data_IF_328139493895
#
_entry.id   IF_328139493895
#
_cell.length_a   1.000
_cell.length_b   1.000
_cell.length_c   1.000
_cell.angle_alpha   90.00
_cell.angle_beta   90.00
_cell.angle_gamma   90.00
#
_symmetry.space_group_name_H-M   'P 1'
#
loop_
_entity.id
_entity.type
_entity.pdbx_description
1 polymer ?
#
# COMPACT_ATOMS: atom_id res chain seq x y z
N UNK A 1 -1.72 44.54 8.40
CA UNK A 1 -2.79 43.97 7.36
C UNK A 1 -4.25 43.41 7.69
N UNK A 2 -5.36 43.42 7.28
CA UNK A 2 -6.56 43.49 7.62
C UNK A 2 -6.82 41.74 7.14
N UNK A 3 -7.50 40.91 8.10
CA UNK A 3 -7.95 39.90 8.03
C UNK A 3 -8.02 39.51 6.12
N UNK A 4 -9.16 40.18 5.95
CA UNK A 4 -9.31 39.85 3.74
C UNK A 4 -8.39 40.18 3.48
N UNK A 5 -7.16 40.87 3.36
CA UNK A 5 -5.94 41.06 3.19
C UNK A 5 -5.10 39.72 2.77
N UNK A 6 -4.89 39.29 4.10
CA UNK A 6 -4.53 37.79 4.52
C UNK A 6 -4.88 36.84 3.70
N UNK A 7 -6.37 36.61 3.57
CA UNK A 7 -7.19 35.58 3.31
C UNK A 7 -6.52 35.31 1.66
N UNK A 8 -6.70 36.71 0.95
CA UNK A 8 -6.01 36.67 -0.34
C UNK A 8 -4.36 36.33 -0.44
N UNK A 9 -3.64 36.50 -0.28
CA UNK A 9 -2.06 36.65 -0.01
C UNK A 9 -2.29 34.61 0.09
N UNK A 10 -2.74 33.84 1.21
CA UNK A 10 -3.23 32.70 1.66
C UNK A 10 -3.30 31.88 0.14
N UNK A 11 -4.74 32.81 -0.39
CA UNK A 11 -5.16 31.88 -1.83
C UNK A 11 -4.05 32.13 -3.03
N UNK A 12 -3.53 32.93 -3.11
CA UNK A 12 -2.61 33.37 -4.11
C UNK A 12 -1.92 32.07 -3.94
N UNK A 13 -1.18 32.17 -2.71
CA UNK A 13 -0.29 30.86 -2.29
C UNK A 13 -0.57 29.41 -3.15
N UNK A 14 -1.87 29.29 -2.56
CA UNK A 14 -2.49 27.97 -2.87
C UNK A 14 -2.44 27.79 -4.49
N UNK A 15 -2.93 28.95 -5.10
CA UNK A 15 -3.31 29.16 -6.71
C UNK A 15 -2.01 28.98 -7.40
N UNK A 16 -0.72 29.19 -6.84
CA UNK A 16 0.28 29.75 -7.25
C UNK A 16 1.12 28.55 -7.23
N UNK A 17 1.56 27.52 -5.93
CA UNK A 17 2.25 26.68 -5.96
C UNK A 17 1.88 25.02 -5.96
N UNK A 18 -0.01 24.99 -5.39
CA UNK A 18 -0.79 23.96 -5.23
C UNK A 18 -1.56 23.51 -6.50
N UNK A 19 -1.81 24.61 -6.92
CA UNK A 19 -3.14 25.21 -8.35
C UNK A 19 -4.38 24.50 -7.45
N UNK A 20 -4.80 25.29 -6.89
CA UNK A 20 -6.02 24.68 -6.17
C UNK A 20 -6.79 25.63 -5.33
N UNK A 21 -7.82 25.62 -4.66
CA UNK A 21 -7.97 26.70 -3.90
C UNK A 21 -7.63 26.36 -2.58
N UNK A 22 -7.60 27.23 -1.21
CA UNK A 22 -7.66 26.49 -0.05
C UNK A 22 -8.71 25.95 0.68
N UNK A 23 -8.35 25.08 1.42
CA UNK A 23 -9.45 24.15 2.55
C UNK A 23 -9.77 25.32 3.54
N UNK A 24 -10.61 24.99 3.91
CA UNK A 24 -11.26 26.06 5.24
C UNK A 24 -9.98 25.96 6.42
N UNK A 25 -9.63 24.90 6.52
CA UNK A 25 -8.88 24.37 8.02
C UNK A 25 -7.33 25.06 7.27
N UNK A 26 -6.57 25.28 6.00
CA UNK A 26 -5.88 25.35 5.75
C UNK A 26 -5.39 27.12 5.47
N UNK A 27 -6.74 27.37 4.97
CA UNK A 27 -7.14 29.16 4.92
C UNK A 27 -6.87 29.38 6.38
N UNK A 28 -7.42 29.36 6.81
CA UNK A 28 -7.84 29.61 8.57
C UNK A 28 -6.15 29.39 9.32
N UNK A 29 -5.62 28.34 9.44
CA UNK A 29 -4.44 27.97 9.54
C UNK A 29 -3.39 28.90 9.55
N UNK A 30 -2.89 29.19 8.36
CA UNK A 30 -2.21 30.28 7.39
C UNK A 30 -2.26 31.32 7.67
N UNK A 31 -3.67 32.30 7.84
CA UNK A 31 -4.43 33.46 7.86
C UNK A 31 -3.70 33.42 9.82
N UNK A 32 -3.91 32.47 10.50
CA UNK A 32 -4.03 32.83 11.86
C UNK A 32 -2.19 32.95 12.04
N UNK A 33 -1.42 32.03 11.29
CA UNK A 33 -0.31 32.00 11.83
C UNK A 33 0.33 33.71 11.08
N UNK A 34 -0.02 34.18 10.09
CA UNK A 34 0.44 35.95 9.54
C UNK A 34 -0.03 36.79 10.58
N UNK A 35 -1.54 36.45 10.82
CA UNK A 35 -2.12 38.04 11.85
C UNK A 35 -1.12 37.44 12.87
N UNK A 36 -0.62 36.68 13.79
CA UNK A 36 -0.18 36.70 15.20
C UNK A 36 1.59 36.49 14.84
N UNK A 37 1.68 37.05 13.54
CA UNK A 37 2.89 37.24 13.36
C UNK A 37 3.71 36.50 13.32
N UNK A 38 4.01 35.42 13.32
CA UNK A 38 4.25 33.93 13.74
C UNK A 38 5.44 33.52 12.38
N UNK A 39 4.58 33.92 11.23
CA UNK A 39 4.89 33.87 9.93
C UNK A 39 4.89 34.66 8.96
N UNK A 40 6.02 35.27 8.03
CA UNK A 40 5.74 35.96 7.18
C UNK A 40 5.12 35.81 5.95
N UNK A 41 5.38 36.47 4.92
CA UNK A 41 5.27 36.23 3.30
C UNK A 41 6.31 35.77 2.71
N UNK A 42 7.31 35.66 3.20
CA UNK A 42 8.93 34.99 2.59
C UNK A 42 8.81 33.18 3.53
N UNK A 43 8.40 33.32 4.90
CA UNK A 43 8.43 31.95 5.33
C UNK A 43 6.99 31.02 4.70
N UNK A 44 5.42 32.19 4.60
CA UNK A 44 5.34 31.23 3.99
C UNK A 44 5.49 30.79 2.27
N UNK A 45 5.96 31.70 1.49
CA UNK A 45 6.37 30.73 0.28
C UNK A 45 7.50 29.39 0.58
N UNK A 46 8.32 29.76 1.58
CA UNK A 46 8.85 29.02 1.93
C UNK A 46 8.46 27.40 2.52
N UNK A 47 7.45 27.80 3.67
CA UNK A 47 6.41 26.34 3.70
C UNK A 47 5.58 25.62 2.69
N UNK A 48 5.53 26.49 1.62
CA UNK A 48 4.78 26.27 0.33
C UNK A 48 5.80 25.35 -0.84
N UNK A 49 7.03 26.03 -0.92
CA UNK A 49 7.53 25.38 -1.86
C UNK A 49 8.27 23.83 -1.14
N UNK A 50 8.29 24.01 -0.05
CA UNK A 50 9.40 22.61 0.71
C UNK A 50 7.56 21.73 1.66
N UNK A 51 6.44 21.75 1.00
CA UNK A 51 5.31 21.02 1.26
C UNK A 51 5.12 19.79 -0.02
N UNK A 52 5.31 18.78 1.17
CA UNK A 52 5.08 17.33 -0.18
C UNK A 52 4.22 17.17 -1.09
N UNK A 53 3.14 18.44 -0.92
CA UNK A 53 2.35 18.23 -2.13
C UNK A 53 2.56 19.01 -2.87
N UNK A 54 3.77 20.36 -2.87
CA UNK A 54 4.36 21.33 -4.03
C UNK A 54 5.09 20.10 -4.78
N UNK A 55 5.90 19.61 -4.03
CA UNK A 55 7.19 18.56 -4.53
C UNK A 55 6.81 17.39 -5.62
N UNK A 56 5.20 16.65 -4.70
CA UNK A 56 4.46 15.72 -5.97
C UNK A 56 4.07 16.08 -6.93
N UNK A 57 3.32 17.90 -7.23
CA UNK A 57 2.88 18.18 -8.19
C UNK A 57 4.03 18.64 -9.44
N UNK A 58 5.39 18.96 -8.93
CA UNK A 58 6.33 19.02 -9.44
C UNK A 58 7.06 17.86 -10.27
N UNK A 59 7.13 17.15 -9.55
CA UNK A 59 7.10 15.50 -10.04
C UNK A 59 6.62 15.15 -10.70
N UNK A 60 5.11 15.08 -10.69
CA UNK A 60 4.16 14.49 -11.50
C UNK A 60 3.99 15.41 -12.82
N UNK A 61 4.56 16.44 -12.74
CA UNK A 61 4.35 17.23 -14.32
C UNK A 61 5.77 16.67 -14.71
N UNK A 62 6.83 16.77 -14.45
CA UNK A 62 7.91 15.92 -14.57
C UNK A 62 8.27 14.68 -15.03
N UNK A 63 7.39 13.94 -14.73
CA UNK A 63 7.32 12.30 -14.51
C UNK A 63 5.88 12.14 -16.45
N UNK A 64 5.34 13.10 -16.39
CA UNK A 64 4.45 12.95 -17.57
C UNK A 64 5.06 12.95 -19.00
N UNK A 65 5.81 13.43 -18.59
CA UNK A 65 6.61 13.79 -19.42
C UNK A 65 8.41 12.91 -20.18
N UNK A 66 7.94 12.16 -19.24
CA UNK A 66 9.52 11.01 -19.03
C UNK A 66 8.52 9.67 -19.17
N UNK A 67 8.33 8.64 -19.85
CA UNK A 67 7.72 6.98 -19.83
C UNK A 67 8.51 6.56 -19.01
N UNK A 68 10.09 6.18 -18.61
CA UNK A 68 10.76 5.81 -17.98
C UNK A 68 11.50 6.56 -16.78
N UNK A 69 10.86 6.59 -15.63
CA UNK A 69 11.96 7.44 -14.16
C UNK A 69 12.30 6.64 -13.53
N UNK A 70 13.17 7.35 -12.36
CA UNK A 70 14.11 6.57 -11.67
C UNK A 70 13.21 6.79 -10.11
N UNK A 71 13.06 5.59 -9.40
CA UNK A 71 12.96 5.86 -8.34
C UNK A 71 13.80 5.28 -7.24
N UNK A 72 14.02 6.26 -6.39
CA UNK A 72 15.25 6.05 -5.13
C UNK A 72 14.42 6.18 -3.70
N UNK A 73 14.20 5.10 -2.98
CA UNK A 73 13.63 5.07 -1.95
C UNK A 73 14.64 4.13 -0.81
N UNK A 74 15.12 4.64 0.19
CA UNK A 74 15.96 4.23 1.53
C UNK A 74 17.25 3.33 0.90
N UNK A 75 17.87 4.23 0.28
CA UNK A 75 19.06 3.67 -0.63
C UNK A 75 18.52 2.57 -1.62
N UNK A 76 17.55 2.28 -1.86
CA UNK A 76 16.98 1.50 -2.87
C UNK A 76 17.06 2.16 -4.32
N UNK A 77 17.09 1.40 -5.48
CA UNK A 77 16.58 2.61 -6.86
C UNK A 77 15.99 1.41 -7.50
N UNK A 78 15.33 1.57 -8.27
CA UNK A 78 14.54 0.78 -9.56
C UNK A 78 14.11 1.34 -10.68
N UNK A 79 13.17 1.15 -11.76
CA UNK A 79 12.79 1.84 -13.04
C UNK A 79 11.44 1.93 -13.11
N UNK A 80 10.41 2.43 -12.97
CA UNK A 80 9.01 2.37 -13.79
C UNK A 80 8.54 3.14 -14.69
N UNK A 81 7.52 2.75 -15.13
CA UNK A 81 6.96 3.24 -16.31
C UNK A 81 5.75 4.47 -15.65
N UNK A 82 5.90 6.07 -16.06
CA UNK A 82 5.29 6.56 -15.21
C UNK A 82 4.02 7.18 -15.87
N UNK A 83 3.61 7.06 -17.59
CA UNK A 83 2.48 7.48 -17.93
C UNK A 83 1.06 6.93 -17.11
N UNK A 84 0.82 6.36 -16.61
CA UNK A 84 -0.82 6.09 -16.20
C UNK A 84 -0.27 6.62 -14.85
N UNK A 85 0.52 6.37 -13.39
CA UNK A 85 0.66 6.85 -12.64
C UNK A 85 1.68 7.32 -11.88
N UNK A 86 2.23 8.94 -12.54
CA UNK A 86 2.72 9.77 -12.33
C UNK A 86 2.76 10.33 -11.13
N UNK A 87 1.89 10.70 -10.63
CA UNK A 87 1.41 11.14 -9.00
C UNK A 87 1.96 10.38 -8.43
N UNK A 88 0.87 8.59 -8.38
CA UNK A 88 1.99 7.97 -7.62
C UNK A 88 2.97 7.88 -7.23
N UNK A 89 3.81 7.58 -8.69
CA UNK A 89 5.48 7.63 -8.01
C UNK A 89 5.96 9.05 -7.35
N UNK A 90 5.17 10.01 -7.77
CA UNK A 90 5.75 11.21 -7.45
C UNK A 90 5.27 11.18 -5.83
N UNK A 91 4.26 10.96 -5.22
CA UNK A 91 4.18 10.60 -3.96
C UNK A 91 5.06 9.40 -3.04
N UNK A 92 5.53 8.61 -3.67
CA UNK A 92 6.49 7.45 -3.21
C UNK A 92 7.57 8.17 -3.16
N UNK A 93 7.70 8.61 -4.15
CA UNK A 93 9.45 9.63 -4.76
C UNK A 93 9.65 10.29 -2.98
N UNK A 94 8.22 11.23 -3.05
CA UNK A 94 8.57 12.34 -1.95
C UNK A 94 8.44 11.15 -0.56
N UNK A 95 7.96 10.65 -0.57
CA UNK A 95 7.99 9.28 0.76
C UNK A 95 6.98 9.95 1.50
N UNK A 96 5.31 10.13 1.05
CA UNK A 96 4.18 10.37 1.55
C UNK A 96 3.32 8.90 1.03
N UNK A 97 3.92 8.34 -0.05
CA UNK A 97 2.87 6.73 0.34
C UNK A 97 3.94 6.06 1.02
N UNK A 98 3.45 5.07 2.01
CA UNK A 98 3.73 4.44 2.78
C UNK A 98 4.93 4.12 2.87
N UNK A 99 5.41 5.15 3.71
CA UNK A 99 6.97 5.10 4.07
C UNK A 99 7.43 3.78 5.13
N UNK A 100 6.02 3.68 6.19
CA UNK A 100 6.31 2.70 7.22
C UNK A 100 6.24 1.18 6.64
N UNK A 101 5.74 1.02 5.15
CA UNK A 101 5.74 -0.67 5.08
C UNK A 101 7.39 -0.86 3.81
N UNK A 102 8.03 0.38 3.43
CA UNK A 102 9.22 -0.14 3.19
C UNK A 102 10.36 0.02 4.58
N UNK A 103 10.37 0.23 5.75
CA UNK A 103 10.66 0.02 6.74
C UNK A 103 10.67 -1.20 7.61
N UNK A 104 9.27 -1.79 7.41
CA UNK A 104 8.61 -3.10 7.46
C UNK A 104 9.60 -4.10 6.40
N UNK A 105 9.47 -4.24 5.40
CA UNK A 105 10.67 -5.02 4.42
C UNK A 105 11.73 -4.85 4.73
N UNK A 106 12.80 -3.76 5.06
CA UNK A 106 14.01 -3.51 5.22
C UNK A 106 14.20 -4.27 7.02
N UNK A 107 13.08 -4.19 7.46
CA UNK A 107 13.44 -5.07 8.98
C UNK A 107 13.55 -6.93 8.66
N UNK A 108 12.48 -7.09 8.23
CA UNK A 108 11.87 -8.64 8.14
C UNK A 108 11.90 -9.51 6.82
N UNK A 109 12.72 -9.06 5.84
CA UNK A 109 13.02 -8.92 4.21
C UNK A 109 14.42 -9.51 4.48
N UNK A 110 14.88 -10.45 4.10
CA UNK A 110 16.24 -11.17 3.85
C UNK A 110 16.47 -12.18 2.91
N UNK A 111 18.01 -11.90 2.40
CA UNK A 111 18.61 -13.11 1.22
C UNK A 111 18.37 -14.45 1.29
N UNK A 112 17.81 -14.56 2.80
CA UNK A 112 18.26 -16.26 2.43
C UNK A 112 16.73 -16.74 2.29
N UNK A 113 15.89 -15.99 2.45
CA UNK A 113 14.18 -16.08 2.24
C UNK A 113 13.40 -15.30 1.29
N UNK A 114 12.89 -16.20 1.09
CA UNK A 114 11.48 -15.65 -0.24
C UNK A 114 10.12 -15.15 0.68
N UNK A 115 9.86 -14.48 -0.28
CA UNK A 115 8.29 -13.12 0.55
C UNK A 115 7.16 -13.38 -0.34
N UNK A 116 5.84 -13.41 -0.07
CA UNK A 116 4.75 -13.45 -0.94
C UNK A 116 4.37 -11.65 -0.62
N UNK A 117 4.00 -11.79 -1.93
CA UNK A 117 2.73 -10.01 -2.01
C UNK A 117 1.35 -10.31 -2.38
N UNK A 118 0.67 -10.29 -1.51
CA UNK A 118 -0.69 -10.87 -2.24
C UNK A 118 -1.52 -9.26 -2.20
N UNK A 119 -1.90 -8.43 -3.28
CA UNK A 119 -2.25 -7.55 -3.82
C UNK A 119 -1.30 -6.59 -4.29
N UNK A 120 0.27 -7.09 -4.95
CA UNK A 120 0.86 -6.52 -5.99
C UNK A 120 0.64 -5.39 -6.62
N UNK A 121 -0.39 -5.12 -7.46
CA UNK A 121 -0.57 -3.92 -7.94
C UNK A 121 0.53 -3.96 -8.94
N UNK A 122 0.89 -2.48 -9.31
CA UNK A 122 1.66 -2.39 -10.15
C UNK A 122 3.32 -2.15 -9.41
N UNK A 123 3.10 -3.01 -8.88
CA UNK A 123 4.62 -3.48 -7.85
C UNK A 123 5.53 -2.39 -7.06
N UNK A 124 4.74 -1.76 -6.64
CA UNK A 124 5.84 -0.89 -5.65
C UNK A 124 6.66 -1.61 -4.56
N UNK A 125 5.90 -2.43 -3.76
CA UNK A 125 6.40 -3.08 -2.90
C UNK A 125 7.26 -4.32 -3.30
N UNK A 126 7.19 -5.13 -4.86
CA UNK A 126 7.38 -6.27 -5.34
C UNK A 126 8.88 -5.15 -5.76
N UNK A 127 9.02 -4.22 -6.40
CA UNK A 127 10.19 -3.72 -6.90
C UNK A 127 11.50 -3.06 -5.98
N UNK A 128 10.77 -2.96 -4.56
CA UNK A 128 11.49 -2.32 -3.54
C UNK A 128 12.14 -4.09 -2.58
N UNK A 129 10.88 -4.72 -2.36
CA UNK A 129 11.20 -5.51 -1.27
C UNK A 129 12.05 -6.49 -2.10
N UNK A 130 11.93 -7.27 -3.30
CA UNK A 130 12.54 -8.13 -4.18
C UNK A 130 14.39 -7.74 -3.61
N UNK A 131 14.57 -6.77 -3.71
CA UNK A 131 16.05 -5.79 -3.48
C UNK A 131 16.44 -6.52 -1.72
N UNK A 132 15.91 -6.75 -1.16
CA UNK A 132 16.24 -7.24 -0.05
C UNK A 132 15.97 -8.52 0.60
N UNK A 133 14.45 -9.47 -0.48
CA UNK A 133 13.98 -10.58 -0.39
C UNK A 133 15.58 -11.65 -0.87
N UNK A 134 15.18 -12.55 -0.53
CA UNK A 134 15.83 -14.28 -2.16
C UNK A 134 14.85 -14.03 -3.04
N UNK A 135 13.78 -14.03 -3.40
CA UNK A 135 12.66 -14.39 -4.28
C UNK A 135 11.28 -13.52 -3.83
N UNK A 136 10.69 -13.13 -4.95
CA UNK A 136 9.29 -12.71 -4.41
C UNK A 136 8.33 -13.36 -5.34
N UNK A 137 6.87 -13.88 -4.94
CA UNK A 137 6.31 -14.29 -5.65
C UNK A 137 4.98 -13.03 -5.39
N UNK A 138 4.89 -12.50 -6.89
CA UNK A 138 4.07 -11.44 -6.66
C UNK A 138 2.79 -11.84 -7.16
N UNK A 139 0.98 -11.41 -6.26
CA UNK A 139 0.00 -11.97 -6.75
C UNK A 139 -0.69 -10.81 -6.77
N UNK A 140 -1.10 -10.46 -8.16
CA UNK A 140 -2.06 -9.33 -8.54
C UNK A 140 -3.06 -10.04 -9.72
N UNK A 141 -4.64 -10.06 -9.19
CA UNK A 141 -5.82 -10.35 -10.10
C UNK A 141 -6.11 -9.13 -10.70
N UNK A 142 -5.72 -7.83 -10.92
CA UNK A 142 -6.51 -7.06 -11.94
C UNK A 142 -5.69 -7.56 -13.02
N UNK A 143 -5.70 -8.10 -14.53
CA UNK A 143 -5.26 -8.05 -15.11
C UNK A 143 -4.63 -6.51 -15.98
N UNK A 144 -5.22 -5.25 -15.40
CA UNK A 144 -4.75 -3.79 -16.23
C UNK A 144 -3.20 -3.36 -15.29
N UNK A 145 -3.55 -3.64 -14.07
CA UNK A 145 -2.29 -3.67 -12.76
C UNK A 145 -1.17 -4.91 -12.83
N UNK A 146 -1.56 -6.01 -13.39
CA UNK A 146 -1.06 -6.85 -13.50
C UNK A 146 -0.27 -6.75 -14.83
N UNK A 147 -0.42 -6.42 -15.70
CA UNK A 147 0.44 -6.10 -16.50
C UNK A 147 1.28 -4.49 -16.85
N UNK A 148 0.88 -3.63 -16.18
CA UNK A 148 1.31 -2.56 -14.91
C UNK A 148 3.23 -3.25 -14.29
N UNK A 149 2.46 -3.94 -13.90
CA UNK A 149 3.51 -5.02 -12.95
C UNK A 149 4.67 -4.99 -13.52
N UNK A 150 4.31 -6.18 -14.57
CA UNK A 150 5.29 -6.73 -15.56
C UNK A 150 6.39 -5.59 -16.15
N UNK A 151 5.39 -4.80 -16.89
CA UNK A 151 6.40 -4.03 -17.75
C UNK A 151 7.54 -2.95 -16.46
N UNK A 152 6.94 -2.52 -15.43
CA UNK A 152 7.51 -1.90 -14.04
C UNK A 152 8.80 -3.05 -13.76
N UNK A 153 8.42 -4.29 -13.79
CA UNK A 153 9.74 -5.44 -13.53
C UNK A 153 10.41 -5.74 -14.69
N UNK A 154 10.21 -5.58 -15.56
CA UNK A 154 11.00 -5.77 -16.80
C UNK A 154 12.01 -4.43 -17.21
N UNK A 155 11.88 -3.09 -16.95
CA UNK A 155 12.80 -2.07 -16.84
C UNK A 155 13.73 -2.30 -15.81
N UNK A 156 13.93 -3.15 -14.73
CA UNK A 156 14.94 -3.70 -13.82
C UNK A 156 15.17 -5.24 -14.07
N UNK A 157 16.40 -5.50 -15.13
CA UNK A 157 16.87 -6.56 -15.63
C UNK A 157 17.36 -7.41 -14.33
N UNK A 158 17.73 -6.52 -13.40
CA UNK A 158 18.58 -7.42 -12.08
C UNK A 158 17.84 -7.76 -11.50
N UNK A 159 16.41 -7.64 -11.52
CA UNK A 159 15.48 -8.21 -10.40
C UNK A 159 14.59 -9.36 -11.40
N UNK A 160 14.58 -9.57 -12.88
CA UNK A 160 13.65 -10.33 -13.52
C UNK A 160 13.51 -11.78 -12.78
N UNK A 161 14.83 -12.17 -12.69
CA UNK A 161 15.30 -13.47 -12.18
C UNK A 161 14.65 -13.54 -10.87
N UNK A 162 14.33 -13.31 -9.68
CA UNK A 162 14.04 -13.39 -8.50
C UNK A 162 12.45 -13.03 -8.74
N UNK A 163 11.64 -12.83 -9.37
CA UNK A 163 9.99 -12.56 -9.23
C UNK A 163 9.42 -13.54 -9.99
N UNK A 164 8.30 -14.06 -9.40
CA UNK A 164 7.68 -15.09 -10.01
C UNK A 164 6.33 -14.64 -10.42
N UNK A 165 5.28 -14.10 -11.04
CA UNK A 165 4.22 -13.84 -11.28
C UNK A 165 2.36 -14.51 -11.47
N UNK A 166 2.01 -14.14 -10.37
CA UNK A 166 0.47 -14.67 -10.78
C UNK A 166 -0.62 -13.76 -10.90
N UNK A 167 -1.59 -13.79 -12.17
CA UNK A 167 -2.49 -12.88 -12.26
C UNK A 167 -3.62 -13.77 -11.98
N UNK A 168 -3.81 -13.73 -10.66
CA UNK A 168 -5.25 -14.68 -9.87
C UNK A 168 -5.18 -14.16 -8.65
N UNK A 169 -6.81 -14.21 -8.37
CA UNK A 169 -7.06 -13.75 -6.68
C UNK A 169 -6.57 -15.19 -5.61
N UNK A 170 -6.49 -14.73 -4.73
CA UNK A 170 -5.84 -15.93 -3.54
C UNK A 170 -7.05 -16.00 -2.96
N UNK A 171 -8.11 -17.19 -2.85
CA UNK A 171 -9.22 -17.19 -2.45
C UNK A 171 -9.58 -18.41 -1.33
N UNK A 172 -10.55 -19.19 -0.91
CA UNK A 172 -10.90 -20.37 0.02
C UNK A 172 -11.29 -21.83 -1.34
N UNK A 173 -11.21 -21.19 -2.65
CA UNK A 173 -11.31 -22.72 -3.60
C UNK A 173 -9.99 -21.76 -4.56
N UNK A 174 -10.08 -22.78 -5.60
CA UNK A 174 -9.13 -22.75 -7.32
C UNK A 174 -10.68 -22.75 -8.29
N UNK A 175 -10.65 -21.73 -8.50
CA UNK A 175 -12.14 -21.46 -9.46
C UNK A 175 -12.23 -20.59 -10.07
N UNK A 176 -12.82 -19.96 -10.82
CA UNK A 176 -13.34 -18.20 -11.38
C UNK A 176 -14.11 -18.22 -10.50
N UNK A 177 -13.26 -16.49 -10.17
CA UNK A 177 -14.10 -15.67 -8.92
C UNK A 177 -14.50 -14.22 -9.97
N UNK A 178 -15.17 -13.20 -9.55
CA UNK A 178 -15.48 -11.73 -9.96
C UNK A 178 -14.51 -10.80 -9.19
N UNK A 179 -13.37 -10.04 -9.87
CA UNK A 179 -12.89 -8.98 -9.65
C UNK A 179 -13.77 -7.60 -9.81
N UNK A 180 -13.98 -7.20 -8.97
CA UNK A 180 -15.10 -5.58 -9.23
C UNK A 180 -13.88 -4.32 -8.93
N UNK A 181 -13.89 -3.57 -9.51
CA UNK A 181 -13.65 -2.20 -9.53
C UNK A 181 -14.78 -1.26 -9.04
N UNK A 182 -14.35 -0.44 -8.10
CA UNK A 182 -15.28 1.43 -7.80
C UNK A 182 -15.12 2.03 -8.80
N UNK A 183 -14.08 1.96 -9.13
CA UNK A 183 -13.29 3.16 -10.09
C UNK A 183 -12.97 2.55 -11.60
N UNK A 184 -11.59 2.43 -12.46
CA UNK A 184 -11.04 1.73 -13.06
C UNK A 184 -10.22 0.72 -12.80
N UNK A 185 -10.38 -0.67 -13.59
CA UNK A 185 -9.28 -1.44 -13.56
C UNK A 185 -7.78 -1.05 -13.91
N UNK A 186 -6.97 -1.39 -13.05
CA UNK A 186 -5.57 -0.69 -12.92
C UNK A 186 -5.35 0.39 -11.66
N UNK A 187 -6.62 0.35 -11.27
CA UNK A 187 -6.31 1.44 -10.26
C UNK A 187 -6.42 0.56 -8.33
N UNK A 188 -5.95 1.11 -7.88
CA UNK A 188 -5.68 0.13 -5.82
C UNK A 188 -6.70 -0.14 -5.56
N UNK A 189 -7.97 -0.44 -6.15
CA UNK A 189 -9.27 -0.64 -5.60
C UNK A 189 -9.80 -1.65 -6.31
N UNK A 190 -9.41 -2.46 -6.79
CA UNK A 190 -10.34 -3.84 -7.49
C UNK A 190 -10.55 -4.92 -6.18
N UNK A 191 -11.37 -5.28 -5.71
CA UNK A 191 -11.54 -6.40 -4.88
C UNK A 191 -12.67 -7.36 -5.44
N UNK A 192 -12.82 -8.94 -4.73
CA UNK A 192 -13.90 -9.83 -4.28
C UNK A 192 -14.79 -9.80 -3.75
N UNK A 193 -14.87 -8.81 -2.69
CA UNK A 193 -15.69 -8.58 -1.95
C UNK A 193 -16.95 -7.64 -2.21
N UNK A 194 -16.15 -6.84 -2.98
CA UNK A 194 -17.79 -5.74 -4.27
C UNK A 194 -18.34 -6.49 -4.49
N UNK A 195 -19.80 -5.81 -4.46
CA UNK A 195 -20.85 -6.38 -5.00
C UNK A 195 -20.65 -6.41 -7.07
N UNK A 196 -20.85 -7.48 -7.26
CA UNK A 196 -21.28 -7.91 -9.08
C UNK A 196 -21.57 -6.90 -9.69
N UNK A 197 -20.91 -5.96 -10.65
CA UNK A 197 -21.79 -4.91 -11.26
C UNK A 197 -21.18 -5.36 -13.07
N UNK A 198 -21.23 -4.27 -13.72
CA UNK A 198 -20.79 -3.85 -14.83
C UNK A 198 -19.46 -3.98 -15.16
N UNK A 199 -18.99 -2.90 -14.14
CA UNK A 199 -17.67 -2.86 -13.39
C UNK A 199 -16.68 -4.38 -12.81
N UNK A 200 -17.11 -5.43 -13.37
CA UNK A 200 -17.00 -6.93 -13.21
C UNK A 200 -15.98 -7.90 -14.12
N UNK A 201 -15.19 -8.19 -13.84
CA UNK A 201 -14.31 -9.21 -14.53
C UNK A 201 -14.26 -10.59 -13.93
N UNK A 202 -14.29 -11.67 -14.76
CA UNK A 202 -14.24 -12.83 -13.99
C UNK A 202 -12.49 -12.90 -14.34
N UNK A 203 -11.83 -13.59 -13.08
CA UNK A 203 -10.33 -13.65 -13.11
C UNK A 203 -10.33 -15.43 -12.13
N UNK A 204 -9.49 -15.78 -12.69
CA UNK A 204 -8.63 -16.96 -11.96
C UNK A 204 -8.62 -16.85 -10.65
N UNK A 205 -8.55 -18.24 -9.71
CA UNK A 205 -8.40 -18.30 -8.35
C UNK A 205 -7.94 -19.04 -7.85
N UNK A 206 -6.93 -19.19 -7.08
CA UNK A 206 -6.10 -20.41 -6.27
C UNK A 206 -6.60 -20.19 -4.58
N UNK A 207 -6.18 -21.39 -4.42
CA UNK A 207 -5.75 -21.01 -2.37
C UNK A 207 -4.25 -21.01 -2.07
N UNK A 208 -4.35 -20.73 -1.16
CA UNK A 208 -2.60 -20.30 -0.80
C UNK A 208 -1.56 -21.24 -0.68
N UNK A 209 -2.71 -22.11 -0.11
CA UNK A 209 -2.20 -23.69 -0.35
C UNK A 209 -1.52 -24.11 -1.49
N UNK A 210 -2.56 -24.22 -2.16
CA UNK A 210 -2.25 -24.66 -3.77
C UNK A 210 -1.22 -23.60 -4.59
N UNK A 211 -1.20 -22.76 -4.32
CA UNK A 211 -0.25 -21.70 -5.10
C UNK A 211 1.77 -22.25 -3.89
N UNK A 212 1.43 -22.22 -2.36
CA UNK A 212 2.70 -23.05 -2.55
C UNK A 212 3.03 -24.09 -3.38
N UNK A 213 2.26 -25.16 -3.18
CA UNK A 213 2.75 -26.36 -3.93
C UNK A 213 2.90 -26.51 -5.25
N UNK A 214 2.14 -25.53 -5.99
CA UNK A 214 2.52 -25.06 -7.47
C UNK A 214 3.43 -24.57 -7.88
N UNK A 215 4.34 -23.39 -7.10
CA UNK A 215 5.50 -23.01 -6.98
C UNK A 215 6.78 -23.33 -6.12
N UNK A 216 6.37 -24.41 -5.42
CA UNK A 216 7.25 -25.36 -4.28
C UNK A 216 7.80 -24.45 -4.01
N UNK A 217 6.84 -23.31 -3.25
CA UNK A 217 7.73 -22.81 -1.71
C UNK A 217 8.01 -23.14 -0.80
N UNK A 218 9.47 -23.24 -0.23
CA UNK A 218 9.53 -23.66 0.58
C UNK A 218 10.35 -23.20 1.79
N UNK A 219 10.68 -21.58 1.74
CA UNK A 219 11.51 -20.94 2.47
C UNK A 219 11.02 -19.21 2.90
N UNK A 220 9.58 -19.07 2.86
CA UNK A 220 8.82 -18.23 2.72
C UNK A 220 8.64 -18.24 3.70
N UNK A 221 9.30 -16.72 4.67
CA UNK A 221 9.08 -16.43 5.79
C UNK A 221 8.14 -14.65 6.04
N UNK A 222 7.84 -13.91 4.87
CA UNK A 222 6.83 -13.14 4.83
C UNK A 222 6.33 -12.85 3.65
N UNK A 223 4.98 -12.04 4.49
CA UNK A 223 3.89 -12.13 3.24
C UNK A 223 3.22 -11.14 3.60
N UNK A 224 3.01 -9.98 2.65
CA UNK A 224 2.65 -8.98 2.70
C UNK A 224 0.74 -8.86 2.15
N UNK A 225 -0.26 -9.32 2.82
CA UNK A 225 -1.82 -9.28 2.50
C UNK A 225 -2.03 -7.62 2.54
N UNK A 226 -3.13 -7.09 1.47
CA UNK A 226 -3.73 -6.16 1.09
C UNK A 226 -4.09 -6.52 -0.36
N UNK A 227 -5.53 -6.64 -0.15
CA UNK A 227 -6.60 -7.49 -1.23
C UNK A 227 -7.75 -6.67 -0.76
N UNK A 228 -8.05 -5.48 -0.24
CA UNK A 228 -9.27 -4.86 -0.49
C UNK A 228 -10.56 -5.49 0.20
N UNK A 229 -10.12 -6.23 1.59
CA UNK A 229 -11.36 -6.86 2.08
C UNK A 229 -11.58 -8.50 1.63
N UNK A 230 -10.64 -8.96 0.48
CA UNK A 230 -10.25 -10.24 0.68
C UNK A 230 -9.41 -11.06 1.77
N UNK A 231 -8.44 -10.44 2.90
CA UNK A 231 -8.39 -10.91 3.63
C UNK A 231 -9.01 -11.95 4.99
N UNK A 232 -10.46 -11.14 4.88
CA UNK A 232 -11.23 -11.91 5.83
C UNK A 232 -11.69 -13.51 5.49
N UNK A 233 -11.77 -13.32 4.31
CA UNK A 233 -11.61 -14.72 3.27
C UNK A 233 -10.47 -15.59 3.40
N UNK A 234 -9.21 -15.13 2.83
CA UNK A 234 -7.98 -15.83 2.61
C UNK A 234 -7.21 -16.28 3.75
N UNK A 235 -7.38 -15.48 4.91
CA UNK A 235 -6.80 -15.93 6.28
C UNK A 235 -7.43 -16.44 7.04
N UNK A 236 -8.39 -17.00 7.17
CA UNK A 236 -9.13 -18.06 7.93
C UNK A 236 -8.69 -19.47 7.09
N UNK A 237 -8.74 -19.30 5.87
CA UNK A 237 -8.21 -20.66 4.81
C UNK A 237 -6.54 -20.91 4.80
N UNK A 238 -5.74 -20.41 5.53
CA UNK A 238 -4.28 -20.25 5.78
C UNK A 238 -4.10 -20.55 7.15
N UNK A 239 -4.99 -20.79 8.17
CA UNK A 239 -4.44 -21.11 9.56
C UNK A 239 -3.72 -22.31 10.08
N UNK A 240 -3.96 -23.16 9.24
CA UNK A 240 -2.69 -24.44 9.61
C UNK A 240 -1.66 -24.22 8.86
N UNK A 241 -1.45 -23.46 8.13
CA UNK A 241 -0.43 -23.24 7.13
C UNK A 241 0.66 -22.37 8.02
N UNK A 242 0.05 -21.02 8.97
CA UNK A 242 0.28 -20.31 9.41
C UNK A 242 0.60 -20.71 10.61
N UNK A 243 -0.14 -21.21 11.64
CA UNK A 243 0.03 -22.08 12.63
C UNK A 243 1.55 -22.61 12.71
N UNK A 244 1.72 -23.57 11.54
CA UNK A 244 2.88 -24.61 11.60
C UNK A 244 4.20 -23.66 11.04
N UNK A 245 4.32 -22.54 9.95
CA UNK A 245 5.12 -22.25 9.49
C UNK A 245 5.60 -20.42 9.98
N UNK A 246 4.79 -19.95 11.07
CA UNK A 246 5.14 -19.10 11.28
C UNK A 246 5.28 -17.89 10.64
N UNK A 247 4.98 -17.45 9.38
CA UNK A 247 5.72 -16.76 8.73
C UNK A 247 5.20 -14.96 9.31
N UNK A 248 6.01 -13.99 9.18
CA UNK A 248 6.03 -12.60 10.02
C UNK A 248 4.82 -12.29 8.70
N UNK A 249 3.72 -11.74 8.84
CA UNK A 249 2.59 -11.05 8.19
C UNK A 249 2.45 -9.64 8.47
N UNK A 250 3.01 -8.92 7.12
CA UNK A 250 2.31 -7.48 7.07
C UNK A 250 1.02 -7.51 6.79
N UNK A 251 0.19 -6.98 7.32
CA UNK A 251 -1.61 -7.82 6.96
C UNK A 251 -2.38 -6.20 7.53
N UNK A 252 -2.67 -5.79 6.12
CA UNK A 252 -3.29 -4.62 6.05
C UNK A 252 -4.89 -4.99 6.09
N UNK A 253 -5.89 -4.58 6.86
CA UNK A 253 -7.00 -4.79 6.89
C UNK A 253 -8.34 -3.54 6.41
N UNK A 254 -9.67 -3.99 6.38
CA UNK A 254 -10.47 -3.42 5.37
C UNK A 254 -11.45 -3.66 6.11
N UNK A 255 -12.18 -3.67 6.61
CA UNK A 255 -13.34 -3.46 7.87
C UNK A 255 -14.29 -3.07 7.18
N UNK A 256 -14.37 -1.97 6.47
CA UNK A 256 -15.16 -0.85 6.22
C UNK A 256 -16.00 -1.62 4.85
N UNK A 257 -14.89 -2.32 4.03
CA UNK A 257 -15.39 -3.00 2.91
C UNK A 257 -16.14 -3.96 2.94
N UNK A 258 -16.18 -4.75 4.32
CA UNK A 258 -17.33 -5.94 4.32
C UNK A 258 -18.22 -5.74 4.74
N UNK A 259 -19.13 -6.75 4.95
CA UNK A 259 -20.38 -7.03 5.93
C UNK A 259 -19.76 -7.70 7.19
N UNK A 260 -20.52 -7.63 8.73
CA UNK A 260 -19.65 -7.92 10.14
C UNK A 260 -18.42 -8.05 9.99
N UNK A 261 -18.13 -6.67 9.93
CA UNK A 261 -16.51 -6.99 10.30
C UNK A 261 -16.34 -7.03 11.41
N UNK A 262 -17.07 -6.91 12.29
CA UNK A 262 -16.43 -7.62 13.86
C UNK A 262 -16.21 -9.12 13.77
N UNK A 263 -17.49 -9.99 13.52
CA UNK A 263 -17.28 -11.29 13.71
C UNK A 263 -16.43 -11.64 12.53
N UNK A 264 -15.89 -11.26 11.34
CA UNK A 264 -14.52 -11.12 10.31
C UNK A 264 -13.33 -11.04 11.58
N UNK A 265 -13.02 -9.82 12.17
CA UNK A 265 -11.79 -9.25 12.88
C UNK A 265 -12.13 -10.93 13.71
N UNK A 266 -13.14 -11.12 14.81
CA UNK A 266 -12.85 -11.89 15.76
C UNK A 266 -12.15 -13.45 15.16
N UNK A 267 -12.44 -13.99 13.90
CA UNK A 267 -12.22 -15.06 12.92
C UNK A 267 -9.92 -14.79 12.91
N UNK A 268 -9.70 -13.28 12.27
CA UNK A 268 -8.52 -12.82 12.31
C UNK A 268 -8.01 -12.95 13.70
N UNK A 269 -8.58 -12.32 14.73
CA UNK A 269 -8.25 -12.25 16.01
C UNK A 269 -7.33 -13.73 16.34
N UNK A 270 -7.99 -15.08 15.92
CA UNK A 270 -8.04 -16.27 16.73
C UNK A 270 -6.75 -16.97 16.20
N UNK A 271 -6.24 -16.43 14.77
CA UNK A 271 -5.30 -16.57 14.05
C UNK A 271 -4.34 -16.22 14.61
N UNK A 272 -4.20 -14.17 14.49
CA UNK A 272 -3.55 -13.59 15.03
C UNK A 272 -2.54 -13.63 16.30
N UNK A 273 -3.43 -14.47 17.49
CA UNK A 273 -3.10 -14.53 18.69
C UNK A 273 -2.52 -15.83 19.22
N UNK A 274 -2.15 -16.72 17.99
CA UNK A 274 -1.21 -17.84 18.50
C UNK A 274 0.09 -16.99 17.33
N UNK A 275 0.54 -15.92 17.36
CA UNK A 275 1.74 -15.22 17.22
C UNK A 275 2.23 -15.01 18.82
N UNK A 276 3.50 -14.58 18.62
CA UNK A 276 3.91 -14.12 19.98
C UNK A 276 3.71 -12.41 20.09
N UNK A 277 4.01 -11.50 18.94
CA UNK A 277 3.70 -10.53 18.72
C UNK A 277 2.83 -9.92 17.68
N UNK A 278 2.03 -8.58 17.86
CA UNK A 278 1.20 -7.60 17.18
C UNK A 278 1.84 -6.79 17.23
N UNK A 279 2.29 -5.49 16.32
CA UNK A 279 2.91 -4.29 16.03
C UNK A 279 2.00 -3.25 15.26
N UNK A 280 1.91 -2.23 15.28
CA UNK A 280 1.42 -1.09 14.48
C UNK A 280 2.46 -1.57 13.01
N UNK A 281 1.73 -0.43 12.39
CA UNK A 281 2.70 -0.12 10.93
C UNK A 281 3.97 1.19 10.99
N UNK A 282 4.05 1.55 12.46
CA UNK A 282 5.25 2.44 13.09
C UNK A 282 6.20 1.61 14.22
N UNK A 283 5.38 -0.12 13.90
CA UNK A 283 6.53 -1.07 14.52
C UNK A 283 5.82 -0.42 16.33
N UNK A 284 5.45 0.33 16.95
CA UNK A 284 4.94 -0.19 18.13
C UNK A 284 4.20 -1.16 18.26
N UNK A 285 4.53 -1.54 19.89
CA UNK A 285 4.10 -3.18 19.97
C UNK A 285 2.79 -3.03 20.50
N UNK A 286 1.29 -3.98 20.33
CA UNK A 286 0.24 -3.73 20.57
C UNK A 286 -0.47 -4.72 21.68
N UNK A 287 -1.57 -4.79 22.03
CA UNK A 287 -1.83 -5.94 22.42
C UNK A 287 -2.97 -6.18 21.50
N UNK A 288 -2.77 -7.80 21.36
CA UNK A 288 -3.20 -9.03 20.53
C UNK A 288 -4.66 -8.77 20.18
N UNK A 289 -5.60 -7.92 21.28
CA UNK A 289 -7.22 -7.28 21.71
C UNK A 289 -6.92 -6.29 20.74
N UNK A 290 -6.09 -5.48 20.85
CA UNK A 290 -6.03 -4.28 19.86
C UNK A 290 -7.22 -4.36 18.58
N UNK A 291 -7.35 -5.38 17.69
CA UNK A 291 -7.59 -6.01 16.68
C UNK A 291 -9.33 -5.85 17.00
N UNK A 292 -9.78 -6.15 18.06
CA UNK A 292 -11.24 -6.51 18.36
C UNK A 292 -11.88 -4.98 19.27
N UNK A 293 -11.23 -4.12 18.85
CA UNK A 293 -11.74 -2.65 19.70
C UNK A 293 -12.80 -2.32 18.26
N UNK A 294 -14.34 -2.03 18.46
CA UNK A 294 -14.96 -1.34 18.15
C UNK A 294 -14.82 -0.37 16.86
N UNK A 295 -14.05 0.41 17.51
CA UNK A 295 -13.54 1.54 16.09
C UNK A 295 -12.82 1.16 15.06
N UNK A 296 -12.20 0.44 15.18
CA UNK A 296 -11.28 -0.74 14.36
C UNK A 296 -12.32 -1.20 12.99
N UNK A 297 -13.71 -1.03 12.75
CA UNK A 297 -14.51 -1.70 12.36
C UNK A 297 -15.64 -0.86 11.29
N UNK A 298 -14.86 0.34 11.46
CA UNK A 298 -15.19 1.76 10.92
C UNK A 298 -13.70 2.50 9.92
N UNK A 299 -12.63 1.63 9.98
CA UNK A 299 -11.42 2.53 9.75
C UNK A 299 -10.48 0.90 8.57
N UNK A 300 -9.65 1.47 7.93
CA UNK A 300 -8.05 0.96 7.50
C UNK A 300 -7.47 1.12 8.65
N UNK A 301 -6.58 -0.16 8.76
CA UNK A 301 -5.38 -0.44 9.70
C UNK A 301 -4.97 -1.92 9.46
N UNK A 302 -3.06 -1.37 9.47
CA UNK A 302 -2.53 -2.15 9.26
C UNK A 302 -1.72 -2.74 10.62
N UNK A 303 -1.37 -4.02 10.30
CA UNK A 303 -0.56 -4.64 11.60
C UNK A 303 0.23 -5.62 11.10
N UNK A 304 1.62 -5.97 11.95
CA UNK A 304 2.64 -6.67 11.57
C UNK A 304 2.66 -7.88 12.52
N UNK A 305 2.29 -9.23 12.39
CA UNK A 305 1.94 -10.15 13.28
C UNK A 305 3.22 -11.00 12.85
N UNK A 306 4.25 -11.21 14.28
CA UNK A 306 5.05 -12.31 14.16
C UNK A 306 5.65 -12.91 15.12
N UNK A 307 6.51 -13.53 15.15
CA UNK A 307 6.82 -14.34 16.33
C UNK A 307 8.42 -14.04 16.81
N UNK A 308 8.95 -12.46 16.10
CA UNK A 308 10.17 -12.07 16.15
C UNK A 308 9.94 -10.93 16.83
N UNK A 309 11.18 -10.76 18.08
CA UNK A 309 11.44 -9.18 18.53
C UNK A 309 11.90 -8.33 17.67
N UNK A 310 11.34 -7.44 17.61
CA UNK A 310 12.05 -5.75 17.08
C UNK A 310 12.58 -5.20 17.79
#
# INVERSE_FOLDING_TARGET
>A
MNENSLKEIVRKYYLDYLNREPDSAGLEHYVYLMKTKQIDEKILQNMFVNSPEYKINQLTFSYKQIPKIKIEKNGKTFFVNSSNNASFWASMQVGVWEPETFKIFDIFLDKNHSYIDLGAWIGPTVLYGCQNAKFCYAIEPDPVAFKQLKNNVDLNPNLISRISFSNSCVMDSSEITYLTTKGEFGDSCSSTTFKKSSKSIKVPSTTLQQFFLDNRITDCNFIKIDIEGGEFTVLPTMQKFLEKEKPTIHLSLHPPLIKNSYDSLKKIYKIISKYNFVYDNKLKALEKEFILRADNNDKFFDVIVTDEII
#
